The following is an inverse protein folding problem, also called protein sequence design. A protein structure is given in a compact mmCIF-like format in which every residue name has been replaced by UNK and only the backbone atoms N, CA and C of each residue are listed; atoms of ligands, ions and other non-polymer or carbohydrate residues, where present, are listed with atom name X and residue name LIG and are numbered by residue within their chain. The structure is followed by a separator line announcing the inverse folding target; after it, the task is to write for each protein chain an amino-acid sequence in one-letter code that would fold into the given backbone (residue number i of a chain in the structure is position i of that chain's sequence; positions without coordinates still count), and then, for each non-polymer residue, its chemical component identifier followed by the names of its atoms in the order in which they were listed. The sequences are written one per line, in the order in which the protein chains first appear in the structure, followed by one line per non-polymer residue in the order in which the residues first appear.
data_IF_861022090651
#
_entry.id   IF_861022090651
#
_cell.length_a   1.000
_cell.length_b   1.000
_cell.length_c   1.000
_cell.angle_alpha   90.00
_cell.angle_beta   90.00
_cell.angle_gamma   90.00
#
_symmetry.space_group_name_H-M   'P 1'
#
loop_
_entity.id
_entity.type
_entity.pdbx_description
1 polymer ?
#
# COMPACT_ATOMS: atom_id res chain seq x y z
N UNK A 1 8.30 -7.18 12.91
CA UNK A 1 8.97 -8.41 13.10
C UNK A 1 9.73 -8.66 12.09
N UNK A 2 11.32 -8.88 11.56
CA UNK A 2 11.36 -8.84 10.32
C UNK A 2 10.95 -10.45 9.45
N UNK A 3 10.49 -10.32 8.50
CA UNK A 3 10.00 -11.21 7.73
C UNK A 3 10.60 -11.90 6.21
N UNK A 4 11.31 -12.35 6.15
CA UNK A 4 12.02 -12.82 5.02
C UNK A 4 11.49 -13.91 4.04
N UNK A 5 10.16 -13.59 2.88
CA UNK A 5 10.10 -14.74 2.39
C UNK A 5 10.65 -15.22 0.51
N UNK A 6 11.14 -16.52 0.86
CA UNK A 6 11.86 -16.94 -0.42
C UNK A 6 10.64 -17.89 -1.14
N UNK A 7 9.87 -16.84 -2.38
CA UNK A 7 9.66 -17.65 -3.44
C UNK A 7 8.65 -18.74 -3.82
N UNK A 8 7.19 -18.71 -4.02
CA UNK A 8 6.08 -19.22 -4.02
C UNK A 8 5.16 -19.56 -3.66
N UNK A 9 4.16 -18.77 -3.93
CA UNK A 9 2.54 -18.88 -4.52
C UNK A 9 1.63 -17.52 -3.97
N UNK A 10 1.14 -17.42 -5.13
CA UNK A 10 0.05 -16.11 -4.74
C UNK A 10 -1.02 -16.16 -3.26
N UNK A 11 -1.04 -15.04 -3.11
CA UNK A 11 -1.66 -14.48 -1.88
C UNK A 11 -1.03 -14.52 -0.34
N UNK A 12 -0.35 -14.34 -0.01
CA UNK A 12 0.57 -14.47 1.13
C UNK A 12 -0.19 -12.95 1.96
N UNK A 13 -1.45 -13.76 2.95
CA UNK A 13 -1.72 -12.55 4.01
C UNK A 13 -1.20 -12.77 5.25
N UNK A 14 -0.11 -11.84 5.73
CA UNK A 14 0.63 -12.01 6.84
C UNK A 14 1.05 -10.35 7.27
N UNK A 15 0.57 -9.62 8.11
CA UNK A 15 0.90 -10.22 9.28
C UNK A 15 -0.55 -9.46 10.50
N UNK A 16 -0.62 -9.29 11.38
CA UNK A 16 -1.25 -9.66 12.69
C UNK A 16 -1.54 -8.27 13.31
N UNK A 17 -2.05 -7.04 12.78
CA UNK A 17 -2.36 -5.78 13.49
C UNK A 17 -0.82 -5.20 13.94
N UNK A 18 -0.23 -3.67 13.31
CA UNK A 18 0.64 -3.04 14.39
C UNK A 18 1.63 -3.23 13.04
N UNK A 19 2.96 -1.92 13.63
CA UNK A 19 3.83 -2.32 12.21
C UNK A 19 4.70 -3.43 11.94
N UNK A 20 4.99 -3.54 10.73
CA UNK A 20 5.02 -4.48 10.03
C UNK A 20 6.18 -3.82 8.89
N UNK A 21 7.03 -4.58 8.28
CA UNK A 21 8.10 -4.65 7.67
C UNK A 21 8.05 -5.62 6.31
N UNK A 22 7.53 -5.54 5.30
CA UNK A 22 7.26 -6.47 4.31
C UNK A 22 7.47 -6.05 2.79
N UNK A 23 8.27 -7.40 2.19
CA UNK A 23 8.74 -7.67 1.03
C UNK A 23 8.57 -8.63 0.20
N UNK A 24 8.05 -8.13 -1.42
CA UNK A 24 7.77 -9.24 -2.41
C UNK A 24 9.14 -9.24 -2.98
N UNK A 25 9.99 -9.07 -3.00
CA UNK A 25 10.94 -9.13 -3.75
C UNK A 25 11.11 -9.76 -5.21
N UNK A 26 11.38 -10.69 -6.05
CA UNK A 26 11.29 -10.51 -7.65
C UNK A 26 9.90 -11.33 -8.04
N UNK A 27 8.89 -10.78 -8.86
CA UNK A 27 7.29 -11.43 -9.29
C UNK A 27 6.78 -10.47 -8.98
N UNK A 28 5.15 -10.91 -9.25
CA UNK A 28 3.80 -10.38 -9.48
C UNK A 28 3.16 -10.63 -7.69
N UNK A 29 3.50 -10.10 -6.66
CA UNK A 29 3.05 -10.01 -5.61
C UNK A 29 1.72 -9.51 -5.47
N UNK A 30 1.41 -9.84 -3.95
CA UNK A 30 0.02 -9.53 -3.34
C UNK A 30 0.38 -9.38 -1.81
N UNK A 31 0.54 -7.93 -1.38
CA UNK A 31 0.71 -7.75 0.23
C UNK A 31 -0.68 -6.84 0.83
N UNK A 32 -0.54 -7.12 2.11
CA UNK A 32 -1.35 -6.32 2.69
C UNK A 32 -0.44 -6.68 4.18
N UNK A 33 -0.63 -4.77 4.48
CA UNK A 33 0.18 -4.58 5.52
C UNK A 33 -0.54 -5.04 6.96
N UNK A 34 -1.93 -4.81 6.56
CA UNK A 34 -3.06 -5.25 8.40
C UNK A 34 -4.29 -5.95 7.56
N UNK A 35 -5.22 -6.76 8.31
CA UNK A 35 -6.28 -7.81 8.85
C UNK A 35 -7.39 -7.17 9.06
N UNK A 36 -8.05 -6.96 7.80
CA UNK A 36 -9.26 -5.84 7.50
C UNK A 36 -10.74 -6.41 8.22
N UNK A 37 -10.27 -7.74 9.47
CA UNK A 37 -11.28 -7.70 10.35
C UNK A 37 -10.48 -7.97 11.37
N UNK A 38 -9.64 -7.06 11.73
CA UNK A 38 -9.79 -6.51 13.15
C UNK A 38 -9.58 -5.18 13.64
N UNK A 39 -9.73 -4.99 14.69
CA UNK A 39 -10.06 -4.04 15.72
C UNK A 39 -9.10 -2.78 14.81
N UNK A 40 -9.68 -1.67 14.36
CA UNK A 40 -9.05 -0.78 13.78
C UNK A 40 -7.81 -0.58 14.61
N UNK A 41 -8.19 -0.34 15.84
CA UNK A 41 -6.70 0.44 16.70
C UNK A 41 -5.87 -0.38 16.82
N UNK A 42 -6.04 -1.60 15.97
CA UNK A 42 -4.42 -2.55 16.32
C UNK A 42 -4.64 -2.72 15.22
N UNK A 43 -4.26 -1.80 13.95
CA UNK A 43 -3.89 -1.14 12.96
C UNK A 43 -2.67 -1.03 13.01
N UNK A 44 -1.37 -0.39 12.38
CA UNK A 44 -0.08 -0.48 12.17
C UNK A 44 0.45 0.45 11.10
N UNK A 45 1.73 1.07 11.61
CA UNK A 45 2.03 1.77 10.33
C UNK A 45 2.75 1.04 10.05
N UNK A 46 2.81 0.44 8.72
CA UNK A 46 3.23 -0.43 7.56
C UNK A 46 4.47 0.27 6.82
N UNK A 47 5.82 -0.76 6.77
CA UNK A 47 6.61 -1.10 5.76
C UNK A 47 6.66 -1.88 4.20
N UNK A 48 6.13 -1.18 2.71
CA UNK A 48 5.79 -2.80 2.44
C UNK A 48 6.62 -1.73 1.16
N UNK A 49 7.58 -3.36 0.09
CA UNK A 49 7.79 -2.88 -0.93
C UNK A 49 8.14 -3.82 -1.82
N UNK A 50 7.26 -4.10 -2.94
CA UNK A 50 6.86 -4.60 -4.10
C UNK A 50 8.29 -5.35 -4.50
N UNK A 51 8.99 -4.34 -4.96
CA UNK A 51 10.19 -4.67 -5.44
C UNK A 51 10.16 -4.97 -7.18
N UNK A 52 10.22 -5.98 -7.48
CA UNK A 52 10.13 -5.91 -9.25
C UNK A 52 9.13 -7.46 -9.30
N UNK A 53 8.23 -6.62 -10.30
CA UNK A 53 6.67 -7.20 -10.91
C UNK A 53 5.74 -6.51 -11.02
N UNK A 54 4.16 -6.73 -11.53
CA UNK A 54 3.13 -5.68 -11.08
C UNK A 54 2.60 -6.30 -10.02
N UNK A 55 2.89 -5.80 -8.96
CA UNK A 55 2.26 -5.68 -7.53
C UNK A 55 0.91 -5.10 -7.08
N UNK A 56 0.52 -5.59 -5.48
CA UNK A 56 -0.44 -5.30 -5.64
C UNK A 56 -0.49 -5.02 -3.89
N UNK A 57 -0.51 -3.75 -3.65
CA UNK A 57 -0.14 -3.67 -2.44
C UNK A 57 -1.10 -2.80 -1.37
N UNK A 58 -1.79 -3.20 -0.13
CA UNK A 58 -2.34 -2.35 0.49
C UNK A 58 -1.74 -1.59 1.90
N UNK A 59 -1.55 -1.07 2.54
CA UNK A 59 -1.48 -0.81 4.01
C UNK A 59 -2.21 -0.70 4.56
N UNK A 60 -3.48 -0.76 4.78
CA UNK A 60 -4.44 -0.80 5.62
C UNK A 60 -4.87 0.39 6.64
N UNK A 61 -4.30 0.31 7.40
CA UNK A 61 -4.89 1.81 7.55
C UNK A 61 -3.47 2.42 9.16
N UNK A 62 -3.61 3.29 9.44
CA UNK A 62 -2.40 3.87 10.03
C UNK A 62 -1.46 4.69 8.97
N UNK A 63 -0.42 5.11 8.98
CA UNK A 63 0.73 5.82 8.57
C UNK A 63 1.55 5.05 7.63
N UNK A 64 1.14 4.48 6.64
CA UNK A 64 2.13 3.22 5.86
C UNK A 64 2.75 4.15 4.70
N UNK A 65 4.05 3.54 4.28
CA UNK A 65 5.28 3.31 3.63
C UNK A 65 4.69 2.23 2.02
N UNK A 66 4.49 2.48 1.10
CA UNK A 66 4.42 1.64 0.08
C UNK A 66 5.42 2.47 -1.06
N UNK A 67 5.83 1.25 -1.27
CA UNK A 67 6.91 0.99 -2.52
C UNK A 67 6.55 0.25 -3.55
N UNK A 68 6.04 0.45 -4.76
CA UNK A 68 5.88 -0.78 -6.11
C UNK A 68 6.74 -1.19 -6.52
N UNK A 69 8.00 -0.51 -6.85
CA UNK A 69 9.10 -0.79 -7.35
C UNK A 69 9.14 -0.32 -8.88
N UNK A 70 9.80 -1.77 -9.94
CA UNK A 70 10.16 -1.46 -10.95
C UNK A 70 8.11 -2.98 -11.70
N UNK A 71 7.56 -1.86 -12.19
CA UNK A 71 6.33 -2.65 -12.85
C UNK A 71 5.04 -1.92 -13.24
N UNK A 72 3.83 -2.52 -13.12
CA UNK A 72 2.43 -1.84 -13.17
C UNK A 72 2.07 -2.01 -11.80
N UNK A 73 2.16 -1.17 -10.98
CA UNK A 73 1.48 -2.04 -9.80
C UNK A 73 0.84 -0.90 -9.36
N UNK A 74 -0.99 -1.43 -8.77
CA UNK A 74 -1.66 -0.87 -7.64
C UNK A 74 -0.99 -0.89 -6.19
N UNK A 75 -1.33 0.54 -6.00
CA UNK A 75 -1.13 1.00 -4.19
C UNK A 75 -2.43 1.46 -3.77
N UNK A 76 -2.45 0.70 -2.75
CA UNK A 76 -3.56 1.41 -1.90
C UNK A 76 -3.04 1.91 -0.16
N UNK A 77 -2.91 3.17 0.09
CA UNK A 77 -2.66 3.55 1.73
C UNK A 77 -3.42 2.93 2.15
N UNK A 78 -4.96 3.30 2.29
CA UNK A 78 -5.72 2.83 3.47
C UNK A 78 -6.64 1.75 2.34
N UNK A 79 -6.94 0.70 3.06
CA UNK A 79 -7.93 -0.10 2.74
C UNK A 79 -9.66 0.39 2.09
N UNK A 80 -9.61 0.75 0.78
CA UNK A 80 -10.96 0.83 0.44
C UNK A 80 -11.86 0.50 -0.33
N UNK A 81 -12.18 -0.91 0.39
CA UNK A 81 -12.76 -2.38 0.22
C UNK A 81 -13.98 -2.04 0.29
N UNK A 82 -14.97 -2.43 -1.52
CA UNK A 82 -16.59 -1.70 -1.17
C UNK A 82 -17.18 -2.31 -0.32
N UNK A 83 -17.86 -1.49 0.51
CA UNK A 83 -19.10 -1.86 1.67
C UNK A 83 -18.36 -2.26 3.00
N UNK A 84 -17.44 -2.03 3.03
CA UNK A 84 -16.76 -0.98 4.44
C UNK A 84 -17.43 0.26 4.25
N UNK A 85 -18.15 0.73 5.14
CA UNK A 85 -18.66 1.86 5.48
C UNK A 85 -17.66 2.67 5.93
N UNK A 86 -17.43 4.21 4.78
CA UNK A 86 -16.40 5.02 5.07
C UNK A 86 -16.04 5.39 6.61
N UNK A 87 -15.47 4.24 6.99
CA UNK A 87 -14.96 4.30 8.48
C UNK A 87 -13.71 5.33 8.65
N UNK A 88 -14.34 6.64 8.92
CA UNK A 88 -13.03 7.65 9.61
C UNK A 88 -12.40 7.29 10.01
N UNK A 89 -11.96 5.95 10.65
CA UNK A 89 -10.81 5.83 11.74
C UNK A 89 -10.04 4.68 10.90
N UNK A 90 -10.09 4.15 9.27
CA UNK A 90 -9.02 3.80 8.66
C UNK A 90 -8.93 4.90 8.10
N UNK A 91 -7.58 5.54 8.54
CA UNK A 91 -6.96 7.05 8.22
C UNK A 91 -5.36 6.47 8.69
N UNK A 92 -4.75 7.18 7.44
CA UNK A 92 -3.21 7.26 7.41
C UNK A 92 -2.68 8.50 6.66
N UNK A 93 -1.57 9.15 7.03
CA UNK A 93 -0.99 9.91 6.44
C UNK A 93 -0.16 8.97 5.62
N UNK A 94 -0.15 8.61 3.94
CA UNK A 94 0.59 7.85 3.95
C UNK A 94 1.86 8.28 2.32
N UNK A 95 2.60 6.90 2.66
CA UNK A 95 3.66 7.62 1.40
C UNK A 95 3.64 6.61 0.40
N UNK A 96 3.08 6.93 -0.77
CA UNK A 96 2.98 5.78 -2.16
C UNK A 96 3.72 6.25 -3.21
N UNK A 97 5.02 4.85 -3.58
CA UNK A 97 5.53 5.35 -4.79
C UNK A 97 5.38 4.09 -5.71
N UNK A 98 4.97 4.49 -7.07
CA UNK A 98 4.79 3.61 -7.82
C UNK A 98 6.04 3.56 -8.73
N UNK A 99 6.91 4.14 -9.17
CA UNK A 99 8.34 3.47 -9.37
C UNK A 99 8.41 3.67 -10.72
N UNK A 100 8.97 2.76 -10.84
CA UNK A 100 8.99 2.23 -12.96
C UNK A 100 7.34 1.61 -13.63
N UNK A 101 7.01 2.32 -14.20
CA UNK A 101 5.87 1.68 -15.01
C UNK A 101 4.54 2.44 -14.84
N UNK A 102 3.77 2.11 -15.51
CA UNK A 102 2.32 2.83 -15.38
C UNK A 102 1.76 2.29 -14.21
N UNK A 103 1.25 3.34 -12.70
CA UNK A 103 1.24 2.96 -12.01
C UNK A 103 -0.17 3.63 -11.50
N UNK A 104 -0.65 2.81 -10.24
CA UNK A 104 -2.07 3.55 -10.28
C UNK A 104 -2.55 3.27 -8.43
N UNK A 105 -2.00 4.30 -8.27
CA UNK A 105 -1.60 4.65 -6.51
C UNK A 105 -3.21 5.56 -5.83
N UNK A 106 -3.62 5.23 -5.02
CA UNK A 106 -4.73 5.79 -3.77
C UNK A 106 -4.39 5.79 -2.58
N UNK A 107 -4.28 6.54 -2.41
CA UNK A 107 -4.13 7.66 -0.73
C UNK A 107 -4.78 6.63 0.21
N UNK A 108 -6.08 7.64 -0.17
CA UNK A 108 -7.27 7.14 1.26
C UNK A 108 -7.52 8.31 2.00
N UNK A 109 -7.69 8.22 3.12
CA UNK A 109 -8.17 9.42 4.08
C UNK A 109 -7.41 9.87 4.80
N UNK A 110 -6.39 11.02 4.70
CA UNK A 110 -5.44 11.51 5.14
C UNK A 110 -4.95 12.73 4.65
N UNK A 111 -3.44 13.26 5.06
CA UNK A 111 -2.94 13.96 4.24
C UNK A 111 -2.07 13.19 3.66
N UNK A 112 -1.77 12.35 2.45
CA UNK A 112 -1.23 11.48 1.92
C UNK A 112 -0.09 12.50 0.69
N UNK A 113 1.04 11.10 0.66
CA UNK A 113 1.84 11.76 -0.76
C UNK A 113 1.88 10.69 -1.34
N UNK A 114 1.83 10.69 -2.11
CA UNK A 114 2.08 9.94 -3.65
C UNK A 114 2.58 10.49 -4.93
N UNK A 115 3.82 9.69 -5.08
CA UNK A 115 4.68 9.75 -6.26
C UNK A 115 4.19 8.51 -7.08
N UNK A 116 4.20 9.12 -8.60
CA UNK A 116 3.85 8.24 -9.52
C UNK A 116 5.55 7.27 -10.08
N UNK A 117 6.37 8.44 -9.56
CA UNK A 117 8.15 8.01 -10.70
C UNK A 117 7.90 8.42 -12.19
N UNK A 118 8.53 7.66 -12.75
CA UNK A 118 8.21 7.30 -14.34
C UNK A 118 7.06 6.70 -14.85
N UNK A 119 6.89 7.19 -16.35
CA UNK A 119 5.91 6.71 -17.22
C UNK A 119 4.20 7.25 -16.76
N UNK A 120 3.30 6.41 -17.37
CA UNK A 120 2.14 7.21 -17.61
C UNK A 120 1.05 6.86 -16.00
N UNK A 121 1.31 7.33 -15.12
CA UNK A 121 0.21 6.88 -13.89
C UNK A 121 -0.71 7.80 -13.76
N UNK A 122 -1.86 6.71 -13.00
CA UNK A 122 -3.03 6.97 -12.23
C UNK A 122 -2.97 7.10 -10.93
N UNK A 123 -2.93 9.07 -10.55
CA UNK A 123 -2.60 9.09 -8.58
C UNK A 123 -4.08 9.89 -8.47
N UNK A 124 -4.93 9.20 -7.05
CA UNK A 124 -5.74 9.57 -6.39
C UNK A 124 -5.56 9.70 -5.12
N UNK A 125 -4.91 10.76 -4.95
CA UNK A 125 -5.43 10.97 -3.24
C UNK A 125 -6.11 10.89 -2.19
N UNK A 126 -7.26 11.26 -2.77
CA UNK A 126 -8.65 10.72 -2.14
C UNK A 126 -9.25 12.11 -0.70
N UNK A 127 -9.45 11.89 0.43
CA UNK A 127 -9.85 12.49 1.22
C UNK A 127 -8.66 13.38 2.50
N UNK A 128 -8.34 14.59 1.99
CA UNK A 128 -7.42 15.10 3.08
C UNK A 128 -6.67 16.63 2.09
N UNK A 129 -5.38 16.48 2.45
CA UNK A 129 -4.70 17.59 2.24
C UNK A 129 -3.51 16.91 1.15
N UNK A 130 -4.05 16.57 0.25
CA UNK A 130 -2.38 15.90 -0.37
C UNK A 130 -1.63 15.72 -1.31
N UNK A 131 -0.22 15.41 -1.47
CA UNK A 131 0.66 16.10 -2.18
C UNK A 131 0.92 15.31 -3.28
N UNK A 132 0.73 15.48 -4.56
CA UNK A 132 0.91 14.46 -5.52
C UNK A 132 2.03 15.06 -6.89
N UNK A 133 2.96 14.11 -6.98
CA UNK A 133 3.81 13.92 -8.09
C UNK A 133 4.11 13.16 -9.03
N UNK A 134 3.03 13.56 -10.28
CA UNK A 134 2.48 12.56 -11.46
C UNK A 134 2.89 11.86 -12.25
N UNK A 135 4.56 11.84 -12.56
CA UNK A 135 5.49 11.40 -13.38
C UNK A 135 5.74 12.74 -14.77
#
# INVERSE_FOLDING_TARGET
MIIFIRHRLHIFQCAITGNDELYGDDGDDEIYGDWLNKDITEHGNDFIDGGAGNDKLTGGGGDDWIIGGDGNDILWGDDSREGHELNTTMTGNDYLSGGAGNDVLMGGYGDDTLDGGIDDDILFGGGGRDTIYGG
#
